data_IF_946235450377
#
_entry.id   IF_946235450377
#
_cell.length_a   1.000
_cell.length_b   1.000
_cell.length_c   1.000
_cell.angle_alpha   90.00
_cell.angle_beta   90.00
_cell.angle_gamma   90.00
#
_symmetry.space_group_name_H-M   'P 1'
#
loop_
_entity.id
_entity.type
_entity.pdbx_description
1 polymer ?
#
# COMPACT_ATOMS: atom_id res chain seq x y z
N UNK A 1 6.36 6.62 13.67
CA UNK A 1 7.00 6.70 12.24
C UNK A 1 7.57 5.93 11.61
N UNK A 2 7.77 5.98 10.45
CA UNK A 2 8.27 5.01 9.33
C UNK A 2 9.66 5.34 9.17
N UNK A 3 10.49 4.41 9.52
CA UNK A 3 11.95 5.55 8.89
C UNK A 3 12.79 4.26 8.61
N UNK A 4 13.87 4.31 7.68
CA UNK A 4 15.13 3.59 6.84
C UNK A 4 16.03 4.23 6.58
N UNK A 5 16.97 3.53 6.73
CA UNK A 5 18.75 3.83 6.36
C UNK A 5 18.30 3.72 4.74
N UNK A 6 19.65 4.22 4.15
CA UNK A 6 19.61 3.64 2.78
C UNK A 6 19.65 2.83 2.56
N UNK A 7 18.42 2.21 1.57
CA UNK A 7 17.98 1.09 1.07
C UNK A 7 18.22 0.88 -0.76
N UNK A 8 19.17 -0.08 -1.23
CA UNK A 8 18.82 -0.54 -2.31
C UNK A 8 18.42 -1.92 -2.99
N UNK A 9 17.26 -1.74 -3.22
CA UNK A 9 17.27 -3.41 -4.39
C UNK A 9 17.65 -3.37 -4.96
N UNK A 10 18.76 -4.45 -5.31
CA UNK A 10 19.14 -5.68 -6.72
C UNK A 10 18.43 -6.27 -7.57
N UNK A 11 18.54 -6.23 -8.35
CA UNK A 11 18.63 -7.43 -9.15
C UNK A 11 19.87 -8.20 -9.88
N UNK A 12 19.50 -9.69 -9.46
CA UNK A 12 20.73 -10.33 -9.97
C UNK A 12 22.02 -9.77 -9.88
N UNK A 13 22.37 -9.47 -8.03
CA UNK A 13 23.20 -8.20 -7.61
C UNK A 13 23.77 -7.02 -8.14
N UNK A 14 23.21 -6.55 -9.24
CA UNK A 14 22.92 -5.49 -9.75
C UNK A 14 21.91 -4.43 -8.97
N UNK A 15 22.80 -3.04 -8.38
CA UNK A 15 21.62 -2.14 -7.79
C UNK A 15 20.69 -1.49 -9.17
N UNK A 16 19.23 -2.16 -8.81
CA UNK A 16 17.99 -1.57 -9.57
C UNK A 16 17.92 0.07 -9.18
N UNK A 17 17.22 -0.17 -7.35
CA UNK A 17 17.07 1.30 -7.24
C UNK A 17 17.59 1.83 -5.67
N UNK A 18 18.13 2.77 -5.84
CA UNK A 18 18.22 3.15 -4.76
C UNK A 18 18.00 4.25 -4.12
N UNK A 19 17.33 3.95 -2.77
CA UNK A 19 16.78 4.91 -2.20
C UNK A 19 17.15 5.88 -0.91
N UNK A 20 17.58 6.55 -0.83
CA UNK A 20 18.29 7.25 0.49
C UNK A 20 17.40 7.24 1.84
N UNK A 21 18.20 7.51 2.98
CA UNK A 21 17.75 7.08 4.30
C UNK A 21 16.29 8.32 4.05
N UNK A 22 15.12 7.91 4.62
CA UNK A 22 13.70 8.53 4.56
C UNK A 22 13.15 8.90 6.21
N UNK A 23 12.54 9.16 6.44
CA UNK A 23 11.38 8.93 7.88
C UNK A 23 10.01 10.13 7.16
N UNK A 24 9.05 8.66 7.56
CA UNK A 24 7.73 9.50 7.75
C UNK A 24 6.95 9.40 8.89
N UNK A 25 6.59 10.94 9.60
CA UNK A 25 6.39 10.74 10.53
C UNK A 25 4.62 10.27 10.93
N UNK A 26 4.39 9.89 12.12
CA UNK A 26 2.83 9.44 12.04
C UNK A 26 1.62 10.09 11.14
N UNK A 27 0.84 10.08 10.54
CA UNK A 27 -0.24 10.30 9.88
C UNK A 27 0.00 11.50 8.38
N UNK A 28 1.67 11.38 8.24
CA UNK A 28 2.20 11.89 7.38
C UNK A 28 2.00 10.80 6.17
N UNK A 29 2.32 11.42 4.66
CA UNK A 29 2.40 11.19 3.14
C UNK A 29 3.35 10.92 2.78
N UNK A 30 4.26 9.99 2.57
CA UNK A 30 5.71 10.53 1.62
C UNK A 30 5.28 10.30 0.33
N UNK A 31 5.00 10.70 -0.46
CA UNK A 31 4.97 10.30 -2.39
C UNK A 31 6.37 9.68 -3.05
N UNK A 32 6.36 8.55 -3.58
CA UNK A 32 7.38 8.16 -4.21
C UNK A 32 6.77 8.17 -5.67
N UNK A 33 7.36 9.40 -6.60
CA UNK A 33 7.65 9.19 -7.89
C UNK A 33 8.94 8.79 -8.37
N UNK A 34 8.62 8.30 -10.19
CA UNK A 34 9.56 7.71 -10.79
C UNK A 34 8.86 6.76 -12.17
N UNK A 35 9.66 6.58 -13.12
CA UNK A 35 9.43 6.05 -14.12
C UNK A 35 9.13 5.07 -13.83
N UNK A 36 8.26 4.77 -15.25
CA UNK A 36 7.48 3.04 -15.37
C UNK A 36 8.79 2.27 -14.79
N UNK A 37 8.27 1.09 -14.33
CA UNK A 37 9.67 -0.14 -14.21
C UNK A 37 11.27 0.20 -13.27
N UNK A 38 11.13 1.12 -13.05
CA UNK A 38 12.10 1.51 -11.97
C UNK A 38 12.45 0.95 -10.65
N UNK A 39 10.74 -0.42 -10.17
CA UNK A 39 10.71 -0.89 -8.99
C UNK A 39 10.14 -0.30 -7.74
N UNK A 40 9.54 0.51 -8.18
CA UNK A 40 8.80 1.25 -7.10
C UNK A 40 7.78 -0.28 -6.74
N UNK A 41 6.86 -0.50 -6.90
CA UNK A 41 6.12 -1.91 -6.23
C UNK A 41 7.04 -2.72 -5.85
N UNK A 42 8.09 -3.12 -6.22
CA UNK A 42 9.06 -3.83 -5.45
C UNK A 42 9.75 -3.16 -4.89
N UNK A 43 10.19 -2.29 -4.67
CA UNK A 43 10.38 -1.40 -3.14
C UNK A 43 9.39 -1.28 -2.41
N UNK A 44 7.62 -1.54 -2.84
CA UNK A 44 7.14 -1.03 -1.63
C UNK A 44 6.42 -2.77 -1.12
N UNK A 45 6.75 -3.94 -2.54
CA UNK A 45 6.88 -5.38 -1.22
C UNK A 45 8.07 -5.70 -0.79
N UNK A 46 9.21 -5.40 -0.68
CA UNK A 46 10.69 -5.39 -0.33
C UNK A 46 9.63 -4.71 1.25
N UNK A 47 9.59 -3.47 1.53
CA UNK A 47 9.47 -2.88 2.86
C UNK A 47 7.88 -3.58 3.63
N UNK A 48 7.04 -4.09 2.94
CA UNK A 48 6.02 -5.23 3.52
C UNK A 48 6.60 -6.34 3.57
N UNK A 49 7.92 -6.84 3.23
CA UNK A 49 7.99 -8.36 3.46
C UNK A 49 7.39 -9.19 2.96
N UNK A 50 6.82 -9.19 1.41
CA UNK A 50 6.07 -9.61 0.30
C UNK A 50 6.98 -9.86 -0.93
N UNK A 51 8.16 -9.65 -1.06
CA UNK A 51 9.12 -9.82 -2.16
C UNK A 51 8.74 -11.27 -2.17
N UNK A 52 8.86 -12.24 -3.42
CA UNK A 52 8.65 -13.26 -3.62
C UNK A 52 9.91 -13.71 -3.84
N UNK A 53 10.47 -15.16 -3.48
CA UNK A 53 11.52 -15.50 -4.13
C UNK A 53 12.09 -15.43 -5.62
N UNK A 54 13.53 -14.94 -5.67
CA UNK A 54 13.73 -14.86 -6.85
C UNK A 54 15.05 -13.85 -6.74
N UNK A 55 15.31 -13.02 -8.13
CA UNK A 55 16.60 -12.38 -8.22
C UNK A 55 16.61 -11.38 -7.34
N UNK A 56 15.46 -10.85 -7.14
CA UNK A 56 15.51 -9.01 -5.97
C UNK A 56 15.78 -9.40 -4.81
N UNK A 57 16.57 -8.56 -4.30
CA UNK A 57 16.99 -8.65 -2.67
C UNK A 57 16.83 -7.15 -2.28
N UNK A 58 16.26 -7.10 -1.08
CA UNK A 58 16.79 -5.78 -0.14
C UNK A 58 18.26 -5.42 0.50
N UNK A 59 18.62 -4.63 0.43
CA UNK A 59 19.91 -4.64 1.28
C UNK A 59 19.52 -2.91 2.15
N UNK A 60 19.71 -2.86 3.48
CA UNK A 60 19.29 -1.57 4.18
C UNK A 60 18.44 -1.96 5.50
N UNK A 61 18.11 -1.24 6.17
CA UNK A 61 17.30 -1.49 7.27
C UNK A 61 15.58 -0.49 7.84
N UNK A 62 14.67 -0.83 7.52
CA UNK A 62 13.50 -0.69 7.84
C UNK A 62 12.96 -0.45 9.20
N UNK A 63 12.96 0.56 9.52
CA UNK A 63 12.33 0.52 11.09
C UNK A 63 10.64 1.17 11.47
N UNK A 64 9.98 0.72 12.56
CA UNK A 64 8.68 1.65 12.93
C UNK A 64 8.95 1.78 14.29
N UNK A 65 8.75 3.11 14.52
CA UNK A 65 9.19 3.26 16.05
C UNK A 65 10.50 2.78 16.52
N UNK A 66 10.28 2.60 17.27
CA UNK A 66 12.01 1.52 17.96
C UNK A 66 11.88 -0.09 17.71
N UNK A 67 10.78 -0.79 16.68
CA UNK A 67 11.05 -1.53 16.23
C UNK A 67 11.93 -1.68 14.80
N UNK A 68 12.66 -2.46 14.93
CA UNK A 68 13.23 -3.08 13.06
C UNK A 68 12.64 -4.15 12.50
N UNK A 69 12.01 -4.14 11.49
CA UNK A 69 11.22 -4.72 10.70
C UNK A 69 11.72 -5.43 9.96
N UNK A 70 13.37 -5.00 8.99
CA UNK A 70 13.87 -6.11 8.61
C UNK A 70 13.61 -7.12 8.58
N UNK A 71 14.41 -8.31 10.04
CA UNK A 71 14.07 -8.95 10.32
C UNK A 71 13.05 -10.07 10.45
N UNK A 72 11.73 -9.40 10.13
CA UNK A 72 10.57 -9.83 10.51
C UNK A 72 9.87 -10.35 9.57
N UNK A 73 9.35 -11.54 9.65
CA UNK A 73 7.92 -11.87 8.75
C UNK A 73 6.95 -11.03 8.32
N UNK A 74 6.43 -11.16 7.38
CA UNK A 74 5.50 -10.02 6.90
C UNK A 74 4.10 -9.73 7.54
N UNK A 75 3.52 -10.58 8.18
CA UNK A 75 2.61 -10.67 9.40
C UNK A 75 3.18 -9.79 10.50
N UNK A 76 4.24 -10.17 10.49
CA UNK A 76 4.67 -9.63 12.02
C UNK A 76 5.44 -7.87 11.77
N UNK A 77 5.00 -7.38 10.59
CA UNK A 77 5.52 -5.94 10.64
C UNK A 77 4.48 -5.16 10.65
N UNK A 78 3.23 -5.54 10.52
CA UNK A 78 2.04 -4.83 11.06
C UNK A 78 1.82 -3.76 9.58
N UNK A 79 2.61 -3.79 8.56
CA UNK A 79 2.74 -3.06 7.41
C UNK A 79 1.16 -3.21 6.59
N UNK A 80 0.30 -2.66 6.40
CA UNK A 80 -0.90 -2.56 5.11
C UNK A 80 0.01 -2.48 4.05
N UNK A 81 -0.77 -3.48 2.90
CA UNK A 81 -0.53 -2.81 1.52
C UNK A 81 -1.50 -2.45 0.61
N UNK A 82 -1.50 -2.10 0.02
CA UNK A 82 -2.60 -2.03 -1.33
C UNK A 82 -1.84 -2.04 -3.00
N UNK A 83 -2.09 -2.96 -3.47
CA UNK A 83 -1.41 -3.36 -4.20
C UNK A 83 -2.02 -2.68 -5.36
N UNK A 84 -1.74 -2.86 -6.78
CA UNK A 84 -2.11 -2.23 -8.11
C UNK A 84 -3.38 -3.24 -8.25
N UNK A 85 -3.09 -4.33 -8.30
CA UNK A 85 -4.77 -5.22 -8.28
C UNK A 85 -5.01 -5.56 -6.87
N UNK A 86 -6.59 -5.72 -6.96
CA UNK A 86 -7.02 -5.03 -5.70
C UNK A 86 -7.42 -6.15 -4.88
N UNK A 87 -6.50 -7.57 -4.85
CA UNK A 87 -6.88 -8.84 -4.51
C UNK A 87 -7.86 -8.96 -3.73
N UNK A 88 -9.46 -9.20 -3.82
CA UNK A 88 -10.18 -9.37 -3.38
C UNK A 88 -9.90 -11.15 -3.41
N UNK A 89 -10.70 -11.74 -2.61
CA UNK A 89 -11.21 -13.17 -2.42
C UNK A 89 -12.36 -13.03 -2.74
N UNK A 90 -12.22 -13.65 -4.45
CA UNK A 90 -13.22 -13.82 -5.18
C UNK A 90 -14.69 -14.55 -4.60
N UNK A 91 -14.48 -15.77 -3.59
CA UNK A 91 -15.55 -16.29 -3.34
C UNK A 91 -15.92 -15.72 -1.79
N UNK A 92 -15.39 -14.70 -1.39
CA UNK A 92 -16.05 -13.75 -0.42
C UNK A 92 -16.91 -13.04 -1.25
N UNK A 93 -18.10 -12.46 -0.08
CA UNK A 93 -18.72 -11.30 -0.09
C UNK A 93 -17.95 -9.92 0.54
N UNK A 94 -17.85 -8.66 -0.40
CA UNK A 94 -17.46 -7.41 0.37
C UNK A 94 -17.43 -7.41 1.71
N UNK A 95 -18.34 -7.60 2.09
CA UNK A 95 -18.72 -7.64 4.09
C UNK A 95 -17.85 -8.84 4.31
N UNK A 96 -17.55 -9.82 3.46
CA UNK A 96 -16.49 -11.11 4.45
C UNK A 96 -15.07 -10.69 4.33
N UNK A 97 -14.38 -9.87 2.67
CA UNK A 97 -13.48 -9.48 2.70
C UNK A 97 -12.74 -8.01 3.30
N UNK A 98 -13.95 -7.58 4.10
CA UNK A 98 -13.29 -5.98 5.34
C UNK A 98 -13.24 -6.75 6.37
N UNK A 99 -14.08 -7.86 6.55
CA UNK A 99 -13.93 -8.50 7.80
C UNK A 99 -12.66 -9.68 7.95
N UNK A 100 -12.39 -10.13 6.96
CA UNK A 100 -11.03 -10.83 6.62
C UNK A 100 -10.02 -10.50 7.02
N UNK A 101 -9.84 -8.98 7.03
CA UNK A 101 -8.46 -7.95 7.52
C UNK A 101 -8.50 -7.81 8.55
N UNK A 102 -10.36 -7.87 9.34
CA UNK A 102 -10.16 -7.25 10.80
C UNK A 102 -8.97 -7.38 11.66
N UNK A 103 -8.89 -6.82 12.99
CA UNK A 103 -7.86 -7.59 13.75
C UNK A 103 -8.38 -8.48 15.18
N UNK A 104 -8.14 -9.33 15.42
CA UNK A 104 -8.44 -10.59 16.17
C UNK A 104 -9.24 -9.81 17.65
N UNK A 105 -9.18 -8.89 18.02
CA UNK A 105 -9.43 -7.81 19.59
C UNK A 105 -11.06 -7.61 19.30
N UNK A 106 -11.60 -7.59 17.67
CA UNK A 106 -12.65 -7.48 16.95
C UNK A 106 -13.67 -8.86 17.04
N UNK A 107 -14.02 -8.80 18.50
CA UNK A 107 -14.80 -10.28 18.04
C UNK A 107 -16.39 -10.07 18.25
N UNK A 108 -16.86 -11.58 17.49
CA UNK A 108 -18.12 -11.15 17.32
C UNK A 108 -18.60 -11.46 15.82
N UNK A 109 -19.18 -11.95 14.70
CA UNK A 109 -19.21 -12.08 13.45
C UNK A 109 -20.53 -10.54 13.52
N UNK A 110 -21.13 -10.38 14.06
CA UNK A 110 -22.31 -9.07 14.25
C UNK A 110 -21.65 -7.85 14.18
N UNK A 111 -20.59 -7.83 15.60
CA UNK A 111 -19.40 -6.47 15.31
C UNK A 111 -18.75 -6.43 14.64
N UNK A 112 -18.00 -7.68 13.69
CA UNK A 112 -17.25 -6.80 12.53
C UNK A 112 -17.99 -6.86 11.34
N UNK A 113 -19.36 -7.35 10.87
CA UNK A 113 -20.10 -7.04 9.69
C UNK A 113 -20.54 -5.54 10.37
N UNK A 114 -21.09 -4.99 11.19
CA UNK A 114 -21.10 -3.80 12.00
C UNK A 114 -20.26 -2.52 11.44
N UNK A 115 -19.03 -2.93 11.93
CA UNK A 115 -18.16 -2.10 11.44
C UNK A 115 -17.76 -2.11 9.84
N UNK A 116 -17.68 -3.54 9.08
CA UNK A 116 -17.85 -3.65 7.77
C UNK A 116 -18.74 -2.69 7.15
N UNK A 117 -19.64 -2.28 7.42
CA UNK A 117 -21.49 -1.76 7.22
C UNK A 117 -21.29 -0.69 7.39
N UNK A 118 -20.51 -0.16 8.27
CA UNK A 118 -19.90 1.28 8.79
C UNK A 118 -18.88 1.92 7.63
N UNK A 119 -17.78 1.33 7.53
CA UNK A 119 -17.07 1.43 6.28
C UNK A 119 -17.64 2.02 5.11
N UNK A 120 -18.34 1.06 4.48
CA UNK A 120 -18.49 1.02 3.22
C UNK A 120 -19.62 2.08 3.20
N UNK A 121 -20.16 2.54 4.23
CA UNK A 121 -21.19 3.80 3.97
C UNK A 121 -20.27 4.72 3.62
N UNK A 122 -18.79 5.40 4.66
CA UNK A 122 -17.73 6.10 4.45
C UNK A 122 -17.72 6.27 2.95
N UNK A 123 -17.96 5.72 2.02
CA UNK A 123 -17.39 5.28 0.83
C UNK A 123 -18.37 5.36 -0.72
N UNK A 124 -19.68 5.55 -0.27
CA UNK A 124 -20.75 5.83 -1.08
C UNK A 124 -21.21 4.38 -1.38
N UNK A 125 -20.34 3.05 -0.44
CA UNK A 125 -21.01 1.53 -0.87
C UNK A 125 -21.73 0.91 -0.17
N UNK A 126 -22.84 2.04 0.17
CA UNK A 126 -23.87 1.47 0.97
C UNK A 126 -24.85 0.23 0.14
N UNK A 127 -25.28 -1.25 0.58
CA UNK A 127 -25.94 -1.79 -0.59
C UNK A 127 -25.32 -2.88 -0.98
N UNK A 128 -23.52 -2.66 -1.15
CA UNK A 128 -22.75 -3.83 -1.95
C UNK A 128 -21.86 -4.45 -0.92
N UNK A 129 -22.66 -4.19 0.62
CA UNK A 129 -21.98 -5.74 1.32
C UNK A 129 -22.24 -7.27 1.15
N UNK A 130 -23.33 -7.50 0.46
CA UNK A 130 -23.34 -8.96 0.10
C UNK A 130 -23.32 -9.38 -1.34
N UNK A 131 -22.21 -8.53 -2.33
CA UNK A 131 -22.14 -8.73 -3.56
C UNK A 131 -20.63 -9.24 -3.34
N UNK A 132 -20.37 -10.64 -4.66
CA UNK A 132 -19.27 -10.82 -4.80
C UNK A 132 -18.63 -9.76 -5.41
N UNK A 133 -17.04 -10.31 -5.64
CA UNK A 133 -16.17 -8.96 -5.93
C UNK A 133 -16.06 -9.02 -7.86
N UNK A 134 -16.82 -9.72 -8.17
CA UNK A 134 -16.92 -9.81 -9.95
C UNK A 134 -17.80 -8.89 -10.34
N UNK A 135 -19.22 -8.82 -9.45
CA UNK A 135 -20.05 -7.75 -9.61
C UNK A 135 -19.97 -6.33 -9.17
N UNK A 136 -18.80 -5.65 -8.98
CA UNK A 136 -18.36 -4.56 -8.70
C UNK A 136 -17.62 -3.81 -9.64
N UNK A 137 -17.86 -2.56 -9.95
CA UNK A 137 -16.71 -2.15 -10.94
C UNK A 137 -14.99 -1.71 -10.58
N UNK A 138 -14.38 -1.30 -11.13
CA UNK A 138 -12.57 -1.75 -10.75
C UNK A 138 -12.74 -0.68 -9.61
N UNK A 139 -13.50 0.51 -9.86
CA UNK A 139 -13.45 1.82 -8.63
C UNK A 139 -13.59 1.29 -7.59
N UNK A 140 -15.47 0.58 -7.49
CA UNK A 140 -15.27 0.16 -6.34
C UNK A 140 -15.02 -1.18 -6.07
N UNK A 141 -14.43 -2.14 -6.45
CA UNK A 141 -13.13 -2.84 -5.78
C UNK A 141 -12.00 -2.04 -5.19
N UNK A 142 -11.34 -1.32 -5.86
CA UNK A 142 -10.58 -0.33 -5.30
C UNK A 142 -10.40 0.45 -4.13
N UNK A 143 -11.58 0.99 -3.19
CA UNK A 143 -11.94 1.11 -2.29
C UNK A 143 -12.38 0.31 -1.25
N UNK A 144 -12.74 -1.22 -1.81
CA UNK A 144 -13.15 -2.15 -0.78
C UNK A 144 -11.64 -2.69 -0.23
N UNK A 145 -10.61 -2.81 -1.59
CA UNK A 145 -9.39 -3.00 -0.89
C UNK A 145 -8.44 -2.17 -0.31
N UNK A 146 -8.94 -0.92 -0.10
CA UNK A 146 -8.78 -0.16 0.86
C UNK A 146 -8.80 -0.17 2.27
N UNK A 147 -10.56 0.05 2.15
CA UNK A 147 -10.93 -0.02 3.32
C UNK A 147 -10.89 -1.36 4.08
N UNK A 148 -10.66 -2.47 3.56
CA UNK A 148 -9.83 -3.66 3.90
C UNK A 148 -8.91 -3.51 4.71
N UNK A 149 -7.55 -3.05 3.81
CA UNK A 149 -6.00 -2.41 4.44
C UNK A 149 -5.83 -1.86 5.87
N UNK A 150 -6.98 -0.45 5.75
CA UNK A 150 -7.06 0.34 6.91
C UNK A 150 -8.36 -0.49 8.15
N UNK A 151 -9.25 -1.37 7.92
CA UNK A 151 -9.67 -2.02 8.94
C UNK A 151 -8.76 -3.12 9.52
N UNK A 152 -7.83 -3.31 8.59
CA UNK A 152 -6.49 -4.23 9.38
C UNK A 152 -6.03 -3.24 10.92
N UNK A 153 -6.27 -2.62 10.94
CA UNK A 153 -5.47 -1.56 11.93
C UNK A 153 -3.77 -1.10 11.75
N UNK A 154 -3.56 -1.00 10.66
CA UNK A 154 -1.31 -1.24 9.97
C UNK A 154 -1.07 -0.46 11.16
N UNK A 155 0.19 -0.36 11.33
CA UNK A 155 0.93 0.61 12.14
C UNK A 155 1.72 1.68 11.02
N UNK A 156 1.94 1.09 9.68
CA UNK A 156 1.89 1.94 8.73
C UNK A 156 1.59 1.53 6.98
N UNK A 157 1.12 2.08 6.35
CA UNK A 157 0.51 1.81 4.86
C UNK A 157 1.53 2.11 3.96
N UNK A 158 1.35 1.38 2.91
CA UNK A 158 1.82 1.48 1.70
C UNK A 158 1.08 1.24 0.66
N UNK A 159 1.01 2.19 -0.41
CA UNK A 159 -0.46 2.39 -1.27
C UNK A 159 0.55 2.48 -3.04
N UNK A 160 0.20 1.59 -3.93
CA UNK A 160 0.93 1.36 -4.76
C UNK A 160 -0.13 1.70 -5.70
N UNK A 161 -0.37 2.85 -6.70
CA UNK A 161 -1.32 3.49 -7.37
C UNK A 161 -3.08 3.35 -6.99
N UNK A 162 -3.44 3.85 -5.63
CA UNK A 162 -4.44 3.23 -5.22
C UNK A 162 -5.74 4.03 -6.01
N UNK A 163 -5.04 5.61 -6.34
CA UNK A 163 -6.19 6.30 -7.11
C UNK A 163 -6.92 5.88 -8.77
N UNK A 164 -5.49 5.27 -9.27
CA UNK A 164 -5.27 4.85 -10.77
C UNK A 164 -6.75 4.54 -11.35
N UNK A 165 -7.46 3.61 -10.83
CA UNK A 165 -9.07 3.17 -11.45
C UNK A 165 -9.85 3.78 -10.80
N UNK A 166 -9.97 4.79 -10.14
CA UNK A 166 -11.04 6.23 -10.05
C UNK A 166 -11.85 7.23 -11.31
N UNK A 167 -12.32 7.68 -11.27
CA UNK A 167 -12.76 8.89 -12.67
C UNK A 167 -12.42 9.97 -11.26
N UNK A 168 -12.48 11.01 -12.37
CA UNK A 168 -11.77 12.40 -11.27
C UNK A 168 -12.61 12.83 -10.33
N UNK A 169 -13.80 13.35 -10.71
CA UNK A 169 -14.74 13.58 -9.07
C UNK A 169 -14.50 12.62 -7.86
N UNK A 170 -14.76 11.15 -7.86
CA UNK A 170 -14.73 10.33 -7.23
C UNK A 170 -13.35 10.19 -6.65
N UNK A 171 -12.41 10.16 -7.33
CA UNK A 171 -10.68 10.24 -7.31
C UNK A 171 -10.12 11.25 -5.77
N UNK A 172 -11.05 12.60 -6.28
CA UNK A 172 -10.84 13.83 -5.40
C UNK A 172 -11.34 13.28 -4.40
N UNK A 173 -12.90 13.03 -3.84
CA UNK A 173 -13.12 12.62 -2.78
C UNK A 173 -12.45 11.51 -1.93
N UNK A 174 -12.77 10.52 -2.45
CA UNK A 174 -11.79 9.43 -2.02
C UNK A 174 -10.53 9.40 -1.19
N UNK A 175 -9.37 10.32 -2.26
CA UNK A 175 -7.87 10.70 -2.00
C UNK A 175 -8.30 11.69 -0.75
N UNK A 176 -9.14 12.32 -0.58
CA UNK A 176 -9.20 13.18 0.76
C UNK A 176 -9.53 12.67 2.11
N UNK A 177 -10.29 11.70 1.73
CA UNK A 177 -10.97 11.00 3.25
C UNK A 177 -9.90 9.74 3.63
N UNK A 178 -9.28 9.33 2.47
CA UNK A 178 -7.48 8.49 2.79
C UNK A 178 -6.85 9.06 3.39
N UNK A 179 -6.32 10.32 3.30
CA UNK A 179 -5.33 10.92 4.13
C UNK A 179 -5.78 11.55 5.35
N UNK A 180 -7.16 12.01 5.18
CA UNK A 180 -7.94 12.68 6.69
C UNK A 180 -7.72 11.10 8.02
N UNK A 181 -7.94 10.11 7.16
CA UNK A 181 -8.18 8.74 8.13
C UNK A 181 -6.53 8.95 8.13
N UNK A 182 -5.59 8.59 7.39
CA UNK A 182 -4.49 8.42 7.94
C UNK A 182 -3.67 9.46 9.21
N UNK A 183 -4.32 10.77 8.74
CA UNK A 183 -3.76 11.54 10.02
C UNK A 183 -4.54 11.20 11.33
N UNK A 184 -5.80 11.33 11.25
CA UNK A 184 -6.03 11.43 12.02
C UNK A 184 -5.86 9.44 12.88
N UNK A 185 -5.53 8.90 12.59
CA UNK A 185 -5.32 7.43 12.87
C UNK A 185 -3.88 7.67 13.47
N UNK A 186 -2.91 8.42 12.91
CA UNK A 186 -1.43 8.52 13.30
C UNK A 186 -0.71 7.66 12.32
N UNK A 187 -1.39 7.08 11.44
CA UNK A 187 -0.62 6.23 10.42
C UNK A 187 0.41 6.55 9.34
N UNK A 188 1.97 6.41 9.12
CA UNK A 188 2.67 6.86 8.46
C UNK A 188 2.66 6.02 7.18
N UNK A 189 2.58 6.72 5.95
CA UNK A 189 2.45 6.05 5.08
C UNK A 189 2.86 6.60 3.34
N UNK A 190 3.73 5.66 2.88
CA UNK A 190 4.36 5.49 1.43
C UNK A 190 3.27 5.26 0.29
N UNK A 191 2.94 6.30 -0.61
CA UNK A 191 2.70 6.48 -1.67
C UNK A 191 3.63 6.22 -3.17
N UNK A 192 3.25 5.09 -3.60
CA UNK A 192 3.71 5.35 -5.27
C UNK A 192 2.34 5.82 -6.11
N UNK A 193 2.55 7.00 -6.73
CA UNK A 193 1.76 7.34 -8.21
C UNK A 193 3.04 8.03 -9.01
N UNK A 194 2.09 8.50 -10.27
CA UNK A 194 2.61 8.96 -11.59
C UNK A 194 1.79 10.48 -11.62
N UNK A 195 0.80 10.32 -10.55
CA UNK A 195 0.05 11.76 -10.93
C UNK A 195 0.20 12.80 -9.30
N UNK A 196 0.64 13.76 -10.24
CA UNK A 196 1.37 14.74 -8.91
C UNK A 196 0.05 15.63 -8.25
N UNK A 197 -1.22 14.89 -9.06
CA UNK A 197 -2.43 15.23 -7.95
C UNK A 197 -2.78 14.83 -7.04
N UNK A 198 -2.32 13.36 -6.95
CA UNK A 198 -2.64 12.41 -5.43
C UNK A 198 -1.40 12.98 -4.59
N UNK A 199 -0.75 13.58 -4.79
CA UNK A 199 0.35 13.53 -3.46
C UNK A 199 0.35 14.61 -2.39
N UNK A 200 -0.21 14.41 -1.43
CA UNK A 200 -1.22 15.27 -0.54
C UNK A 200 0.48 16.15 0.66
N UNK A 201 1.54 15.67 -0.02
CA UNK A 201 3.02 16.30 0.67
C UNK A 201 4.09 16.51 0.12
N UNK A 202 5.32 15.10 0.81
CA UNK A 202 6.13 15.64 0.39
C UNK A 202 6.26 14.74 -0.96
N UNK A 203 7.17 14.82 -2.09
CA UNK A 203 7.37 13.86 -3.13
C UNK A 203 9.02 13.79 -3.17
N UNK A 204 9.29 12.76 -2.73
CA UNK A 204 10.66 12.50 -3.87
C UNK A 204 10.78 11.45 -4.73
N UNK A 205 11.44 12.28 -5.58
CA UNK A 205 11.39 11.69 -7.28
C UNK A 205 12.60 10.50 -7.24
N UNK A 206 12.29 9.39 -7.91
CA UNK A 206 12.99 7.86 -8.00
C UNK A 206 13.96 7.84 -9.27
N UNK A 207 15.07 8.65 -8.76
CA UNK A 207 16.08 8.27 -10.33
C UNK A 207 17.00 7.08 -10.77
N UNK A 208 16.49 6.40 -11.65
CA UNK A 208 17.47 5.04 -11.78
C UNK A 208 18.38 5.38 -12.51
N UNK A 209 19.60 4.76 -11.57
CA UNK A 209 20.71 3.98 -12.91
C UNK A 209 19.94 3.24 -13.58
N UNK A 210 19.91 3.60 -14.83
CA UNK A 210 18.92 2.83 -16.01
C UNK A 210 20.52 1.65 -16.21
N UNK A 211 19.92 0.54 -16.48
CA UNK A 211 20.33 -0.34 -17.12
C UNK A 211 19.49 -0.49 -18.44
N UNK A 212 20.41 0.80 -19.05
CA UNK A 212 20.01 0.68 -20.71
C UNK A 212 19.99 -1.11 -21.15
N UNK A 213 18.96 -1.46 -22.11
CA UNK A 213 19.56 -2.71 -22.44
C UNK A 213 20.37 -2.91 -23.23
N UNK A 214 21.53 -1.98 -24.02
CA UNK A 214 22.74 -2.21 -24.30
C UNK A 214 23.69 -3.22 -23.06
N UNK A 215 23.35 -3.28 -22.17
CA UNK A 215 24.55 -4.12 -21.35
C UNK A 215 24.43 -5.78 -21.14
N UNK A 216 23.15 -5.70 -21.65
CA UNK A 216 22.68 -7.42 -21.77
C UNK A 216 22.97 -8.05 -23.25
N UNK A 217 24.17 -7.21 -23.86
CA UNK A 217 24.18 -8.00 -25.28
C UNK A 217 25.83 -8.18 -25.28
N UNK A 218 26.51 -7.96 -23.85
CA UNK A 218 28.21 -8.52 -24.10
C UNK A 218 27.81 -9.99 -22.69
N UNK A 219 27.25 -10.53 -22.70
CA UNK A 219 27.36 -12.36 -22.48
C UNK A 219 27.44 -13.02 -23.08
#
# INVERSE_FOLDING_TARGET
MLHTTELTLYLDDHPMLTLPPLTVAPGEVLTLMGPSGCGKSSLLAALAGVLPPGPIRLAGEIGLGERLLTPLAPQARRIGMLFQDDLLFAHLTVAENLMFGMPAHLRGMGVRRACALEALAEVGLEGQADKLPGQLSGGQKARVSLLRALLAEPEALLLDEPFSRLDKPLRAAFRTLVFERLKTLGIPALLVTHDEEDAPGAILTLTTPCLTKEDSDLV
#
